data_IF_853426228177
#
_entry.id   IF_853426228177
#
_cell.length_a   1.000
_cell.length_b   1.000
_cell.length_c   1.000
_cell.angle_alpha   90.00
_cell.angle_beta   90.00
_cell.angle_gamma   90.00
#
_symmetry.space_group_name_H-M   'P 1'
#
loop_
_entity.id
_entity.type
_entity.pdbx_description
1 polymer ?
#
# COMPACT_ATOMS: atom_id res chain seq x y z
N UNK A 1 -6.34 -24.87 -15.58
CA UNK A 1 -5.49 -24.83 -14.38
C UNK A 1 -6.21 -25.39 -12.83
N UNK A 2 -6.20 -26.43 -12.57
CA UNK A 2 -6.58 -27.26 -11.58
C UNK A 2 -6.50 -26.02 -9.75
N UNK A 3 -8.03 -25.87 -9.24
CA UNK A 3 -8.18 -25.29 -8.44
C UNK A 3 -7.88 -26.41 -7.02
N UNK A 4 -6.76 -25.93 -6.82
CA UNK A 4 -6.22 -26.76 -5.43
C UNK A 4 -6.07 -26.18 -4.30
N UNK A 5 -7.42 -26.27 -3.35
CA UNK A 5 -7.99 -25.70 -2.25
C UNK A 5 -6.94 -25.67 -1.13
N UNK A 6 -5.84 -26.48 -0.87
CA UNK A 6 -5.27 -26.66 0.09
C UNK A 6 -4.03 -25.76 -0.22
N UNK A 7 -3.65 -25.60 -1.03
CA UNK A 7 -2.38 -24.39 -1.33
C UNK A 7 -3.30 -23.23 -1.30
N UNK A 8 -4.56 -23.24 -1.45
CA UNK A 8 -4.78 -22.09 -1.36
C UNK A 8 -4.75 -21.22 0.34
N UNK A 9 -5.06 -22.05 0.88
CA UNK A 9 -5.29 -22.39 2.23
C UNK A 9 -4.29 -21.90 3.50
N UNK A 10 -2.95 -22.41 2.45
CA UNK A 10 -1.16 -22.46 3.48
C UNK A 10 -0.89 -21.05 2.91
N UNK A 11 -1.28 -20.36 2.12
CA UNK A 11 -1.02 -19.15 1.67
C UNK A 11 -1.99 -17.46 1.81
N UNK A 12 -2.92 -18.18 2.45
CA UNK A 12 -4.09 -16.95 2.97
C UNK A 12 -3.37 -16.34 4.24
N UNK A 13 -3.61 -14.79 4.12
CA UNK A 13 -3.38 -14.29 5.42
C UNK A 13 -4.23 -14.27 6.58
N UNK A 14 -3.88 -14.16 7.54
CA UNK A 14 -4.11 -14.13 9.19
C UNK A 14 -5.82 -13.87 8.47
N UNK A 15 -6.62 -14.36 9.29
CA UNK A 15 -8.55 -13.50 8.87
C UNK A 15 -8.96 -14.15 10.12
N UNK A 16 -9.49 -13.20 10.31
CA UNK A 16 -11.06 -13.29 11.47
C UNK A 16 -12.57 -12.51 11.20
N UNK A 17 -13.19 -14.08 10.95
CA UNK A 17 -14.52 -13.96 10.24
C UNK A 17 -14.68 -13.55 8.85
N UNK A 18 -13.33 -13.96 8.00
CA UNK A 18 -13.49 -13.66 6.72
C UNK A 18 -12.90 -12.03 6.19
N UNK A 19 -12.33 -11.01 7.37
CA UNK A 19 -11.59 -9.95 7.22
C UNK A 19 -10.02 -10.61 7.61
N UNK A 20 -9.21 -9.90 6.93
CA UNK A 20 -7.75 -9.75 7.85
C UNK A 20 -7.42 -9.09 8.68
N UNK A 21 -6.79 -9.49 9.60
CA UNK A 21 -6.67 -8.75 11.02
C UNK A 21 -6.13 -7.55 11.32
N UNK A 22 -5.16 -7.27 9.96
CA UNK A 22 -3.94 -6.74 9.89
C UNK A 22 -4.91 -5.53 9.71
N UNK A 23 -5.95 -5.31 8.64
CA UNK A 23 -6.71 -4.14 8.08
C UNK A 23 -7.66 -4.25 9.22
N UNK A 24 -8.56 -5.06 9.63
CA UNK A 24 -9.87 -5.43 11.26
C UNK A 24 -9.16 -4.21 11.96
N UNK A 25 -8.15 -4.54 12.56
CA UNK A 25 -7.14 -3.93 13.89
C UNK A 25 -7.39 -2.56 13.36
N UNK A 26 -6.56 -2.31 12.17
CA UNK A 26 -6.09 -0.82 11.46
C UNK A 26 -7.56 -0.01 11.98
N UNK A 27 -8.96 -0.20 11.38
CA UNK A 27 -9.94 -0.10 10.73
C UNK A 27 -10.61 0.01 12.78
N UNK A 28 -10.94 -0.99 13.15
CA UNK A 28 -11.63 -0.42 14.46
C UNK A 28 -11.00 0.04 15.87
N UNK A 29 -9.45 0.13 15.77
CA UNK A 29 -8.38 0.57 16.46
C UNK A 29 -8.48 2.62 15.92
N UNK A 30 -8.42 2.03 14.51
CA UNK A 30 -8.36 3.99 13.95
C UNK A 30 -10.14 4.28 14.20
N UNK A 31 -11.35 3.96 14.27
CA UNK A 31 -12.16 4.39 14.75
C UNK A 31 -12.67 4.30 15.89
N UNK A 32 -12.00 3.54 16.89
CA UNK A 32 -12.13 3.49 18.50
C UNK A 32 -11.19 5.04 19.35
N UNK A 33 -10.11 5.31 18.53
CA UNK A 33 -8.97 5.76 18.97
C UNK A 33 -9.91 8.08 18.57
N UNK A 34 -10.46 7.85 17.36
CA UNK A 34 -11.51 8.57 16.56
C UNK A 34 -12.50 9.04 17.74
N UNK A 35 -13.33 8.30 18.21
CA UNK A 35 -14.10 8.26 18.86
C UNK A 35 -13.90 8.89 20.25
N UNK A 36 -12.81 8.29 21.29
CA UNK A 36 -12.11 8.76 22.21
C UNK A 36 -11.56 10.14 21.82
N UNK A 37 -10.68 10.61 20.80
CA UNK A 37 -10.08 11.86 20.96
C UNK A 37 -11.71 12.83 20.34
N UNK A 38 -12.63 12.45 19.59
CA UNK A 38 -13.91 13.57 19.60
C UNK A 38 -14.92 13.49 20.90
N UNK A 39 -14.12 12.59 21.83
CA UNK A 39 -15.36 12.39 22.77
C UNK A 39 -16.70 12.16 22.57
N UNK A 40 -16.67 11.62 21.49
CA UNK A 40 -18.39 11.05 20.56
C UNK A 40 -18.32 9.59 20.72
N UNK A 41 -18.54 8.85 21.33
CA UNK A 41 -19.08 7.18 21.24
C UNK A 41 -19.87 7.09 20.43
N UNK A 42 -20.96 7.53 19.92
CA UNK A 42 -21.70 7.91 18.55
C UNK A 42 -21.04 7.01 16.83
N UNK A 43 -19.43 7.33 17.21
CA UNK A 43 -18.90 7.22 16.05
C UNK A 43 -18.45 5.59 16.13
N UNK A 44 -18.49 4.89 17.21
CA UNK A 44 -18.70 3.02 17.14
C UNK A 44 -19.50 2.62 16.58
N UNK A 45 -20.59 3.52 16.04
CA UNK A 45 -21.49 2.79 15.27
C UNK A 45 -20.91 2.41 13.91
N UNK A 46 -20.17 3.32 13.40
CA UNK A 46 -18.89 3.44 12.15
C UNK A 46 -18.65 1.65 12.07
N UNK A 47 -18.30 1.65 13.13
CA UNK A 47 -17.51 0.17 12.97
C UNK A 47 -18.33 -1.00 12.09
N UNK A 48 -19.41 -1.44 12.49
CA UNK A 48 -20.48 -2.41 11.84
C UNK A 48 -20.50 -2.30 10.77
N UNK A 49 -21.04 -0.87 9.86
CA UNK A 49 -20.36 -1.15 8.36
C UNK A 49 -19.22 -0.87 8.00
N UNK A 50 -18.34 -0.31 8.53
CA UNK A 50 -16.83 -0.76 7.90
C UNK A 50 -16.53 -2.10 7.95
N UNK A 51 -17.00 -2.77 8.49
CA UNK A 51 -16.57 -4.14 9.23
C UNK A 51 -17.32 -5.16 7.49
N UNK A 52 -18.54 -4.47 7.46
CA UNK A 52 -19.36 -5.46 5.99
C UNK A 52 -19.08 -4.92 4.76
N UNK A 53 -18.26 -4.00 4.89
CA UNK A 53 -17.77 -3.26 3.41
C UNK A 53 -16.36 -4.28 3.34
N UNK A 54 -15.37 -4.48 4.39
CA UNK A 54 -14.22 -5.15 4.40
C UNK A 54 -14.83 -6.64 4.30
N UNK A 55 -15.78 -7.66 4.77
CA UNK A 55 -15.96 -8.31 4.42
C UNK A 55 -16.32 -8.58 3.29
N UNK A 56 -17.13 -7.51 2.25
CA UNK A 56 -17.31 -7.69 1.30
C UNK A 56 -16.40 -7.46 0.22
N UNK A 57 -15.02 -6.58 0.27
CA UNK A 57 -14.07 -6.43 -0.38
C UNK A 57 -13.26 -7.48 -0.76
N UNK A 58 -12.75 -8.61 0.84
CA UNK A 58 -12.60 -9.35 1.02
C UNK A 58 -13.11 -10.82 0.30
N UNK A 59 -14.25 -11.22 -0.54
CA UNK A 59 -15.21 -11.44 -0.65
C UNK A 59 -14.74 -11.65 -2.25
N UNK A 60 -14.11 -10.53 -2.42
CA UNK A 60 -13.85 -10.84 -3.74
C UNK A 60 -12.60 -10.51 -4.14
N UNK A 61 -11.27 -10.83 -3.10
CA UNK A 61 -9.91 -10.68 -3.09
C UNK A 61 -9.30 -11.18 -1.88
N UNK A 62 -9.25 -12.20 -1.21
CA UNK A 62 -8.61 -12.47 -0.23
C UNK A 62 -7.49 -11.33 0.58
N UNK A 63 -7.00 -11.02 -0.96
CA UNK A 63 -5.49 -10.29 -0.95
C UNK A 63 -5.53 -8.61 -1.08
N UNK A 64 -6.75 -8.64 -1.28
CA UNK A 64 -7.01 -6.78 -1.69
C UNK A 64 -6.55 -5.90 -0.53
N UNK A 65 -6.57 -5.59 0.32
CA UNK A 65 -6.05 -5.04 1.44
C UNK A 65 -4.37 -5.08 1.14
N UNK A 66 -3.52 -5.75 1.22
CA UNK A 66 -2.37 -6.20 0.50
C UNK A 66 -1.61 -5.41 -0.37
N UNK A 67 -3.06 -5.11 -1.67
CA UNK A 67 -2.52 -4.93 -2.90
C UNK A 67 -2.90 -3.49 -2.48
N UNK A 68 -3.72 -2.91 -1.76
CA UNK A 68 -3.85 -1.96 -1.47
C UNK A 68 -3.21 -1.22 -0.84
N UNK A 69 -2.45 -1.72 0.23
CA UNK A 69 -0.90 -1.13 0.79
C UNK A 69 0.34 -0.79 0.09
N UNK A 70 0.26 -2.38 -0.83
CA UNK A 70 1.38 -1.94 -2.49
C UNK A 70 1.07 -0.32 -2.86
N UNK A 71 -0.02 -0.35 -3.21
CA UNK A 71 -0.31 0.67 -3.79
C UNK A 71 -0.42 2.16 -3.43
N UNK A 72 -0.49 2.30 -1.52
CA UNK A 72 -0.23 3.00 -0.80
C UNK A 72 1.60 3.16 -1.16
N UNK A 73 2.33 2.10 -1.03
CA UNK A 73 3.57 2.71 -1.15
C UNK A 73 4.46 2.92 -1.98
N UNK A 74 4.27 2.19 -2.97
CA UNK A 74 3.99 2.99 -4.66
C UNK A 74 3.44 4.35 -5.12
N UNK A 75 2.98 4.90 -4.53
CA UNK A 75 2.79 6.66 -4.43
C UNK A 75 3.38 6.89 -5.62
N UNK A 76 3.34 7.06 -6.79
CA UNK A 76 4.29 8.06 -7.42
C UNK A 76 4.30 9.31 -6.89
N UNK A 77 5.64 10.49 -7.19
CA UNK A 77 5.61 11.29 -7.34
C UNK A 77 4.94 12.17 -8.15
N UNK A 78 4.03 13.16 -7.71
CA UNK A 78 2.78 13.90 -8.60
C UNK A 78 3.60 14.95 -9.96
N UNK A 79 5.08 15.25 -9.47
CA UNK A 79 5.82 15.70 -10.40
C UNK A 79 6.70 14.51 -11.78
N UNK A 80 6.44 13.89 -11.38
CA UNK A 80 7.11 12.67 -12.25
C UNK A 80 5.90 11.97 -12.68
N UNK A 81 4.72 11.95 -12.00
CA UNK A 81 3.27 11.84 -12.97
C UNK A 81 2.65 12.92 -13.98
N UNK A 82 3.03 13.94 -13.73
CA UNK A 82 2.55 15.05 -14.58
C UNK A 82 3.99 15.15 -15.84
N UNK A 83 4.98 15.17 -15.41
CA UNK A 83 5.83 14.99 -17.01
C UNK A 83 5.68 13.24 -17.49
N UNK A 84 5.70 12.42 -16.84
CA UNK A 84 5.40 11.20 -18.14
C UNK A 84 4.32 10.84 -18.24
N UNK A 85 2.92 11.74 -17.71
CA UNK A 85 1.96 11.47 -17.96
C UNK A 85 1.04 10.44 -17.56
N UNK A 86 1.70 9.33 -16.68
CA UNK A 86 1.70 7.83 -16.52
C UNK A 86 2.63 7.99 -15.15
N UNK A 87 2.12 6.64 -13.97
CA UNK A 87 2.88 6.55 -12.84
C UNK A 87 4.04 5.74 -13.32
N UNK A 88 5.30 6.23 -12.61
CA UNK A 88 6.37 5.62 -13.28
C UNK A 88 6.92 5.04 -11.90
N UNK A 89 7.54 3.74 -12.18
CA UNK A 89 8.18 3.11 -10.89
C UNK A 89 9.60 2.55 -11.78
N UNK A 90 10.57 2.96 -10.75
CA UNK A 90 11.65 2.47 -11.31
C UNK A 90 12.23 1.14 -10.73
N UNK A 91 13.25 0.50 -11.24
CA UNK A 91 13.70 -1.04 -10.97
C UNK A 91 14.72 -0.72 -9.96
N UNK A 92 15.62 0.28 -10.38
CA UNK A 92 16.75 0.53 -9.33
C UNK A 92 16.37 1.47 -8.60
N UNK A 93 16.97 1.33 -7.35
CA UNK A 93 17.36 3.07 -6.69
C UNK A 93 18.45 3.59 -7.13
N UNK A 94 18.07 4.69 -7.42
CA UNK A 94 19.34 5.92 -8.10
C UNK A 94 19.35 6.58 -6.61
N UNK A 95 20.93 7.03 -7.11
CA UNK A 95 21.54 8.41 -5.92
C UNK A 95 21.35 9.81 -5.89
N UNK A 96 20.55 10.12 -4.58
CA UNK A 96 20.42 11.59 -4.63
C UNK A 96 21.27 12.41 -5.66
N UNK A 97 20.93 13.32 -6.50
CA UNK A 97 22.32 14.06 -7.46
C UNK A 97 22.23 15.42 -6.18
N UNK A 98 23.70 15.49 -6.43
CA UNK A 98 23.97 16.98 -5.10
C UNK A 98 23.32 17.85 -6.43
N UNK A 99 22.78 18.90 -5.42
CA UNK A 99 22.13 20.17 -5.53
C UNK A 99 23.11 20.79 -6.63
N UNK A 100 24.91 21.17 -6.35
CA UNK A 100 25.47 21.67 -7.21
C UNK A 100 26.25 20.81 -7.94
N UNK A 101 25.62 20.22 -8.78
CA UNK A 101 26.11 19.35 -10.31
C UNK A 101 25.87 20.51 -11.13
N UNK A 102 27.06 20.78 -11.80
CA UNK A 102 27.17 20.88 -13.34
C UNK A 102 26.91 20.05 -14.38
N UNK A 103 25.60 19.39 -14.46
CA UNK A 103 24.95 18.65 -15.33
C UNK A 103 23.31 19.55 -15.78
N UNK A 104 23.26 19.23 -16.77
CA UNK A 104 21.66 19.64 -17.50
C UNK A 104 20.76 19.55 -16.73
N UNK A 105 19.93 20.33 -16.15
CA UNK A 105 18.76 19.77 -15.89
C UNK A 105 18.04 19.38 -16.82
N UNK A 106 17.31 17.89 -16.77
CA UNK A 106 17.01 17.31 -17.74
C UNK A 106 14.99 17.31 -17.64
N UNK A 107 15.01 17.19 -16.15
CA UNK A 107 13.55 16.69 -15.97
C UNK A 107 13.32 17.67 -14.13
N UNK A 108 12.70 18.14 -13.96
CA UNK A 108 11.88 18.75 -13.23
C UNK A 108 12.06 18.06 -11.52
N UNK A 109 12.65 16.99 -11.18
CA UNK A 109 12.93 15.55 -10.32
C UNK A 109 13.74 14.85 -10.58
N UNK A 110 14.21 14.80 -9.35
CA UNK A 110 15.41 14.08 -9.42
C UNK A 110 14.73 12.03 -9.62
N UNK A 111 15.13 11.36 -10.50
CA UNK A 111 15.30 10.12 -10.45
C UNK A 111 15.17 8.91 -9.29
N UNK A 112 15.82 9.64 -8.19
CA UNK A 112 15.68 9.26 -6.99
C UNK A 112 14.89 9.32 -6.65
N UNK A 113 13.69 10.06 -6.60
CA UNK A 113 12.07 10.69 -6.41
C UNK A 113 11.18 9.51 -6.42
N UNK A 114 11.67 8.51 -7.57
CA UNK A 114 10.73 7.79 -8.38
C UNK A 114 10.41 6.70 -7.41
N UNK A 115 9.25 5.76 -7.18
CA UNK A 115 9.48 4.63 -6.02
C UNK A 115 10.10 3.56 -7.16
N UNK A 116 11.28 2.87 -5.96
CA UNK A 116 11.78 1.84 -6.60
C UNK A 116 11.31 0.76 -6.06
N UNK A 117 11.15 -0.56 -7.14
CA UNK A 117 11.07 -2.10 -7.26
C UNK A 117 12.16 -2.64 -5.69
N UNK A 118 13.39 -2.45 -6.20
CA UNK A 118 14.66 -3.09 -5.53
C UNK A 118 14.47 -3.19 -3.81
N UNK A 119 13.60 -2.95 -3.38
CA UNK A 119 13.87 -3.03 -1.73
C UNK A 119 12.76 -3.97 -1.71
N UNK A 120 12.23 -4.57 -2.68
CA UNK A 120 10.98 -6.09 -2.84
C UNK A 120 11.88 -7.01 -3.50
N UNK A 121 12.97 -6.80 -3.83
CA UNK A 121 13.72 -8.20 -4.58
C UNK A 121 14.10 -9.16 -3.65
N UNK A 122 13.87 -10.62 -3.44
CA UNK A 122 15.26 -10.83 -2.35
C UNK A 122 16.43 -11.25 -3.22
N UNK A 123 17.54 -11.01 -3.01
CA UNK A 123 19.07 -10.78 -4.38
C UNK A 123 19.10 -9.96 -5.02
N UNK A 124 18.37 -8.96 -4.81
CA UNK A 124 19.44 -7.54 -5.41
C UNK A 124 20.73 -7.52 -4.71
N UNK A 125 21.53 -7.46 -5.98
CA UNK A 125 22.94 -7.37 -6.09
C UNK A 125 23.26 -5.87 -5.49
N UNK A 126 22.72 -4.82 -4.91
CA UNK A 126 23.19 -3.60 -4.55
C UNK A 126 23.19 -3.25 -3.47
N UNK A 127 22.98 -3.98 -2.50
CA UNK A 127 22.71 -4.07 -1.10
C UNK A 127 23.90 -3.48 -0.73
#
# INVERSE_FOLDING_TARGET
MQKNPLFKGLTRPPMIFGVPMVPLVLAMGGIFLLAFYSQNIFLIAFAIPVFFIMKAMTKRDDFIFRLMFLKMRFFSNPASKNYHKVKTYSTNSYRQMPPNSNFPKISVFGLNAEPSFEKFIPFSSQK
#
